data_IF_385517403805
#
_entry.id   IF_385517403805
#
_cell.length_a   1.000
_cell.length_b   1.000
_cell.length_c   1.000
_cell.angle_alpha   90.00
_cell.angle_beta   90.00
_cell.angle_gamma   90.00
#
_symmetry.space_group_name_H-M   'P 1'
#
loop_
_entity.id
_entity.type
_entity.pdbx_description
1 polymer ?
#
# COMPACT_ATOMS: atom_id res chain seq x y z
N UNK A 1 -10.83 6.85 12.87
CA UNK A 1 -9.81 8.55 12.18
C UNK A 1 -8.85 8.20 11.62
N UNK A 2 -7.85 7.57 11.66
CA UNK A 2 -6.48 7.29 11.23
C UNK A 2 -6.46 6.39 9.91
N UNK A 3 -7.30 5.44 9.84
CA UNK A 3 -7.86 4.51 9.10
C UNK A 3 -9.43 4.42 8.11
N UNK A 4 -9.97 6.00 8.44
CA UNK A 4 -11.26 6.60 7.71
C UNK A 4 -11.11 6.85 6.61
N UNK A 5 -11.90 6.70 5.71
CA UNK A 5 -11.39 7.63 4.28
C UNK A 5 -11.79 9.13 4.62
N UNK A 6 -10.79 10.06 4.49
CA UNK A 6 -11.18 11.59 4.84
C UNK A 6 -11.31 11.88 3.10
N UNK A 7 -12.33 12.84 2.83
CA UNK A 7 -12.75 13.49 1.86
C UNK A 7 -12.82 12.97 0.43
N UNK A 8 -13.95 11.76 0.73
CA UNK A 8 -14.16 10.48 -0.57
C UNK A 8 -14.86 11.32 -1.85
N UNK A 9 -13.96 10.29 -2.69
CA UNK A 9 -14.09 10.61 -4.27
C UNK A 9 -13.14 11.78 -5.00
N UNK A 10 -11.70 11.76 -3.88
CA UNK A 10 -10.97 12.58 -4.83
C UNK A 10 -10.08 11.57 -5.87
N UNK A 11 -9.62 12.27 -6.75
CA UNK A 11 -8.91 12.06 -7.66
C UNK A 11 -7.22 12.06 -7.12
N UNK A 12 -6.32 11.12 -7.57
CA UNK A 12 -5.23 11.23 -7.02
C UNK A 12 -3.81 11.00 -7.76
N UNK A 13 -2.39 10.84 -7.48
CA UNK A 13 -1.41 10.38 -8.05
C UNK A 13 -0.65 9.80 -6.86
N UNK A 14 -0.40 8.48 -6.89
CA UNK A 14 0.13 7.55 -5.81
C UNK A 14 1.51 8.04 -6.64
N UNK A 15 2.58 8.88 -5.84
CA UNK A 15 3.98 8.98 -6.72
C UNK A 15 4.63 7.50 -7.29
N UNK A 16 5.11 7.77 -7.89
CA UNK A 16 5.63 6.22 -8.36
C UNK A 16 4.95 5.04 -8.43
N UNK A 17 4.06 5.28 -8.58
CA UNK A 17 3.09 4.38 -8.95
C UNK A 17 1.60 4.59 -9.97
N UNK A 18 1.08 5.57 -9.82
CA UNK A 18 0.00 5.82 -11.00
C UNK A 18 -0.96 6.65 -10.42
N UNK A 19 -2.11 7.27 -11.80
CA UNK A 19 -3.12 8.17 -10.98
C UNK A 19 -4.12 7.55 -10.48
N UNK A 20 -5.27 7.34 -9.99
CA UNK A 20 -6.18 6.84 -9.67
C UNK A 20 -7.26 7.74 -9.47
N UNK A 21 -8.87 7.46 -10.25
CA UNK A 21 -9.95 7.96 -10.12
C UNK A 21 -11.10 8.29 -8.76
N UNK A 22 -10.43 6.95 -8.06
CA UNK A 22 -10.36 7.44 -6.21
C UNK A 22 -9.70 6.89 -5.90
N UNK A 23 -9.11 7.73 -5.25
CA UNK A 23 -7.55 7.97 -4.06
C UNK A 23 -7.55 8.26 -3.30
N UNK A 24 -8.41 7.12 -1.92
CA UNK A 24 -8.74 7.33 -0.78
C UNK A 24 -7.56 7.40 0.39
N UNK A 25 -7.97 8.31 0.98
CA UNK A 25 -6.58 8.94 2.03
C UNK A 25 -7.69 9.12 3.74
N UNK A 26 -6.94 8.54 4.59
CA UNK A 26 -6.82 8.65 6.17
C UNK A 26 -6.61 9.98 6.13
N UNK A 27 -6.46 10.72 7.86
CA UNK A 27 -5.88 11.18 8.47
C UNK A 27 -4.07 11.02 8.24
N UNK A 28 -3.42 11.07 7.57
CA UNK A 28 -1.82 11.02 6.94
C UNK A 28 -1.88 9.48 6.66
N UNK A 29 -2.16 8.55 6.20
CA UNK A 29 -2.23 7.36 5.67
C UNK A 29 -2.79 7.28 4.70
N UNK A 30 -2.03 6.48 3.74
CA UNK A 30 -2.73 5.79 2.80
C UNK A 30 -4.23 4.90 2.77
N UNK A 31 -4.63 4.87 2.26
CA UNK A 31 -6.15 4.02 1.98
C UNK A 31 -6.31 2.86 0.77
N UNK A 32 -5.98 2.10 0.80
CA UNK A 32 -5.62 0.59 -0.57
C UNK A 32 -6.92 0.74 -1.47
N UNK A 33 -8.13 1.07 -0.71
CA UNK A 33 -9.37 0.91 -1.37
C UNK A 33 -9.50 0.00 -3.10
N UNK A 34 -9.45 0.29 -3.91
CA UNK A 34 -9.45 -0.35 -5.37
C UNK A 34 -8.34 0.46 -5.78
N UNK A 35 -7.48 0.98 -5.08
CA UNK A 35 -5.82 1.00 -6.64
C UNK A 35 -5.43 -0.09 -6.95
N UNK A 36 -5.60 0.04 -8.39
CA UNK A 36 -4.63 -0.92 -9.50
C UNK A 36 -3.50 0.10 -10.72
N UNK A 37 -2.55 -0.68 -10.53
CA UNK A 37 -2.01 -1.06 -9.96
C UNK A 37 -1.46 -0.30 -8.69
N UNK A 38 -0.73 -1.41 -7.09
CA UNK A 38 -0.76 -0.91 -6.18
C UNK A 38 1.00 -1.34 -5.34
N UNK A 39 1.04 -1.09 -4.42
CA UNK A 39 2.55 -1.18 -3.56
C UNK A 39 1.98 -2.36 -2.52
N UNK A 40 0.43 -2.60 -2.46
CA UNK A 40 0.50 -3.55 -1.40
C UNK A 40 0.12 -5.19 -2.29
N UNK A 41 -0.23 -6.21 -1.42
CA UNK A 41 -0.66 -7.24 -1.88
C UNK A 41 -2.21 -7.40 -3.14
N UNK A 42 -2.16 -8.00 -3.62
CA UNK A 42 -3.16 -8.33 -4.43
C UNK A 42 -4.58 -9.00 -3.65
N UNK A 43 -4.34 -9.78 -2.59
CA UNK A 43 -5.14 -10.36 -1.49
C UNK A 43 -5.56 -9.26 -0.31
N UNK A 44 -4.91 -7.95 -0.18
CA UNK A 44 -5.09 -7.41 1.02
C UNK A 44 -6.68 -6.49 0.70
N UNK A 45 -7.17 -6.23 1.77
CA UNK A 45 -8.32 -6.30 1.69
C UNK A 45 -8.24 -4.76 1.35
N UNK A 46 -9.38 -3.74 0.84
CA UNK A 46 -9.60 -2.93 0.46
C UNK A 46 -9.64 -1.63 1.14
N UNK A 47 -9.59 -1.99 2.74
CA UNK A 47 -9.86 -1.51 4.13
C UNK A 47 -8.21 -1.65 5.12
N UNK A 48 -7.09 -2.16 3.79
CA UNK A 48 -5.93 -2.17 3.92
C UNK A 48 -4.89 -0.77 4.22
N UNK A 49 -4.61 -0.21 5.26
CA UNK A 49 -3.73 1.47 5.21
C UNK A 49 -2.27 1.18 5.81
N UNK A 50 -1.56 2.11 5.36
CA UNK A 50 0.09 2.53 5.57
C UNK A 50 0.28 3.31 4.84
N UNK A 51 1.79 2.78 4.43
CA UNK A 51 2.43 3.95 3.67
C UNK A 51 3.90 3.61 3.34
N UNK A 52 4.17 3.74 2.05
CA UNK A 52 5.09 3.36 1.45
C UNK A 52 6.44 4.33 1.26
N UNK A 53 7.62 4.49 1.55
CA UNK A 53 8.63 5.56 1.27
C UNK A 53 9.77 5.52 0.61
N UNK A 54 10.39 7.11 0.01
CA UNK A 54 11.49 6.64 -1.36
C UNK A 54 12.24 6.23 -1.02
N UNK A 55 12.83 5.54 0.49
CA UNK A 55 14.27 5.12 1.25
C UNK A 55 13.60 3.57 0.92
N UNK A 56 12.69 3.00 0.04
CA UNK A 56 12.87 1.73 -0.36
C UNK A 56 11.81 1.00 1.04
N UNK A 57 11.10 1.57 1.77
CA UNK A 57 10.17 1.29 3.02
C UNK A 57 9.09 1.06 2.84
N UNK A 58 7.95 0.18 3.36
CA UNK A 58 6.53 0.08 3.01
C UNK A 58 6.01 -0.70 4.70
N UNK A 59 5.13 0.18 5.45
CA UNK A 59 3.94 -0.17 6.20
C UNK A 59 2.87 -0.80 5.73
N UNK A 60 1.80 -1.60 5.89
CA UNK A 60 1.03 -2.04 6.04
C UNK A 60 0.09 -3.05 7.16
N UNK A 61 -1.26 -2.07 7.33
CA UNK A 61 -2.06 -2.61 8.33
C UNK A 61 -3.20 -3.21 7.49
N UNK A 62 -3.58 -4.47 7.70
CA UNK A 62 -4.69 -4.69 6.90
C UNK A 62 -6.04 -5.27 8.40
N UNK A 63 -7.01 -4.59 8.83
CA UNK A 63 -7.87 -4.78 9.56
C UNK A 63 -8.66 -6.07 9.32
N UNK A 64 -9.02 -6.16 7.55
CA UNK A 64 -10.18 -6.79 7.63
C UNK A 64 -9.52 -8.87 8.02
N UNK A 65 -8.11 -8.91 7.99
CA UNK A 65 -7.47 -10.47 8.13
C UNK A 65 -6.43 -9.98 9.86
N UNK A 66 -6.52 -8.99 9.93
CA UNK A 66 -5.53 -8.62 11.47
C UNK A 66 -4.21 -8.97 11.54
N UNK A 67 -3.47 -8.65 10.15
CA UNK A 67 -2.31 -8.37 10.16
C UNK A 67 -1.44 -7.27 9.58
N UNK A 68 -0.23 -7.20 10.21
CA UNK A 68 0.55 -5.54 9.63
C UNK A 68 1.83 -6.50 9.28
N UNK A 69 2.05 -5.68 8.03
CA UNK A 69 3.55 -5.94 7.49
C UNK A 69 4.73 -4.68 7.38
N UNK A 70 5.60 -4.86 7.77
CA UNK A 70 6.90 -3.76 8.12
C UNK A 70 7.64 -4.42 7.22
N UNK A 71 8.50 -3.59 6.25
CA UNK A 71 9.53 -4.13 5.35
C UNK A 71 10.35 -2.72 5.26
N UNK A 72 12.20 -2.58 5.92
CA UNK A 72 13.13 -1.22 6.05
C UNK A 72 13.89 -2.25 4.89
N UNK A 73 14.59 -1.67 4.07
CA UNK A 73 15.13 -1.77 3.17
C UNK A 73 16.42 -0.59 3.07
N UNK A 74 17.58 -0.83 2.56
CA UNK A 74 18.51 -0.16 1.99
C UNK A 74 18.74 0.57 0.52
N UNK A 75 17.75 0.31 -0.09
CA UNK A 75 17.69 0.96 -1.65
C UNK A 75 16.46 2.15 -1.80
N UNK A 76 16.68 3.27 -2.40
CA UNK A 76 16.27 4.16 -2.46
C UNK A 76 14.82 3.41 -3.44
N UNK A 77 13.48 4.05 -3.63
CA UNK A 77 12.35 2.82 -4.30
C UNK A 77 12.99 3.66 -5.76
N UNK A 78 13.18 4.92 -5.88
CA UNK A 78 13.19 5.50 -7.62
C UNK A 78 14.49 4.80 -8.28
N UNK A 79 15.41 3.78 -7.26
CA UNK A 79 16.36 2.96 -8.39
C UNK A 79 15.87 1.88 -8.67
N UNK A 80 14.72 1.26 -8.37
CA UNK A 80 14.40 -0.10 -8.27
C UNK A 80 12.43 -0.36 -8.60
N UNK A 81 12.12 0.85 -8.47
CA UNK A 81 10.75 0.85 -8.45
C UNK A 81 9.95 -0.22 -9.28
N UNK A 82 10.33 -0.58 -10.55
CA UNK A 82 9.86 -1.51 -11.25
C UNK A 82 9.81 -2.73 -11.14
N UNK A 83 10.73 -2.99 -10.09
CA UNK A 83 11.06 -4.57 -9.64
C UNK A 83 10.32 -3.96 -8.39
N UNK A 84 10.31 -3.63 -7.59
CA UNK A 84 9.58 -3.05 -6.25
C UNK A 84 8.46 -3.22 -6.19
N UNK A 85 7.37 -2.87 -7.33
CA UNK A 85 6.23 -2.84 -7.35
C UNK A 85 5.63 -4.14 -8.26
N UNK A 86 6.74 -4.99 -8.35
CA UNK A 86 6.29 -6.59 -8.55
C UNK A 86 6.51 -7.49 -7.10
N UNK A 87 7.59 -6.78 -6.68
CA UNK A 87 8.39 -7.84 -5.49
C UNK A 87 7.31 -7.50 -4.18
N UNK A 88 7.01 -6.45 -3.84
CA UNK A 88 6.10 -6.05 -2.63
C UNK A 88 5.03 -6.61 -2.89
N UNK A 89 4.07 -6.43 -3.60
CA UNK A 89 2.86 -7.10 -3.58
C UNK A 89 3.12 -8.60 -3.49
N UNK A 90 3.88 -9.09 -4.18
CA UNK A 90 3.99 -10.29 -3.98
C UNK A 90 4.44 -11.10 -2.81
N UNK A 91 5.25 -9.86 -1.97
CA UNK A 91 5.52 -10.30 -0.27
C UNK A 91 4.51 -10.16 0.38
N UNK A 92 3.68 -9.15 0.33
CA UNK A 92 2.67 -9.41 0.97
C UNK A 92 1.80 -10.20 0.83
N UNK A 93 1.22 -10.79 -0.31
CA UNK A 93 0.90 -11.54 -0.54
C UNK A 93 1.31 -13.08 0.31
N UNK A 94 2.32 -13.21 0.24
CA UNK A 94 2.84 -14.48 0.92
C UNK A 94 2.62 -14.31 2.12
N UNK A 95 3.04 -13.42 2.78
CA UNK A 95 2.80 -13.16 4.32
C UNK A 95 0.88 -13.05 4.84
N UNK A 96 0.01 -12.95 3.67
CA UNK A 96 -1.16 -13.12 4.20
C UNK A 96 -1.33 -14.49 3.55
N UNK A 97 -1.38 -15.38 2.70
CA UNK A 97 -1.33 -16.28 2.94
C UNK A 97 -0.40 -17.63 3.82
N UNK A 98 0.57 -16.63 4.35
CA UNK A 98 1.54 -17.19 5.69
C UNK A 98 0.59 -17.47 7.28
N UNK A 99 -0.20 -16.37 7.07
CA UNK A 99 -1.01 -15.77 8.38
C UNK A 99 -2.20 -16.35 8.74
N UNK A 100 -2.78 -16.98 7.49
CA UNK A 100 -4.00 -17.34 7.82
C UNK A 100 -5.19 -17.75 6.58
#
# INVERSE_FOLDING_TARGET
EFRSVQFPGLQGVVPGVGRFDDCPWGLGTEIRGTKQPHWTGACNTPSTFGHFGGAGTLLWVDPGVHVACLALTDRPFDEWAAEALKLWPAFSDAVLAEAG
#
